data_IF_606956141464
#
_entry.id   IF_606956141464
#
_cell.length_a   1.000
_cell.length_b   1.000
_cell.length_c   1.000
_cell.angle_alpha   90.00
_cell.angle_beta   90.00
_cell.angle_gamma   90.00
#
_symmetry.space_group_name_H-M   'P 1'
#
loop_
_entity.id
_entity.type
_entity.pdbx_description
1 polymer ?
#
# COMPACT_ATOMS: atom_id res chain seq x y z
N UNK A 1 5.59 -15.60 5.19
CA UNK A 1 4.30 -15.08 5.42
C UNK A 1 3.60 -13.73 5.55
N UNK A 2 2.73 -13.16 5.15
CA UNK A 2 1.89 -12.15 4.85
C UNK A 2 2.65 -10.91 6.19
N UNK A 3 2.94 -9.94 5.60
CA UNK A 3 3.06 -8.87 6.34
C UNK A 3 1.60 -8.64 7.45
N UNK A 4 1.22 -8.08 8.69
CA UNK A 4 0.49 -7.65 9.36
C UNK A 4 0.54 -6.54 9.63
N UNK A 5 0.10 -5.25 9.56
CA UNK A 5 -0.21 -3.77 9.64
C UNK A 5 -0.55 -3.51 11.03
N UNK A 6 0.43 -3.26 12.29
CA UNK A 6 -0.53 -2.75 13.19
C UNK A 6 -1.49 -2.10 12.98
N UNK A 7 -1.81 -0.73 12.16
CA UNK A 7 -2.87 -0.37 12.17
C UNK A 7 -3.28 -0.44 10.71
N UNK A 8 -4.51 -0.75 10.90
CA UNK A 8 -5.72 -0.29 9.71
C UNK A 8 -6.72 0.64 9.59
N UNK A 9 -7.39 1.54 8.70
CA UNK A 9 -8.21 2.53 8.79
C UNK A 9 -9.62 1.46 9.48
N UNK A 10 -10.05 2.24 10.21
CA UNK A 10 -11.04 1.87 10.53
C UNK A 10 -12.57 0.62 9.95
N UNK A 11 -13.31 -0.28 10.62
CA UNK A 11 -13.82 -0.72 9.26
C UNK A 11 -13.13 -1.91 8.75
N UNK A 12 -12.10 -1.56 8.23
CA UNK A 12 -11.07 -2.20 7.14
C UNK A 12 -11.20 -3.92 7.68
N UNK A 13 -11.40 -4.51 6.62
CA UNK A 13 -12.22 -6.02 6.74
C UNK A 13 -11.15 -6.91 5.38
N UNK A 14 -10.16 -7.71 6.12
CA UNK A 14 -9.23 -8.82 5.21
C UNK A 14 -10.72 -8.79 4.16
N UNK A 15 -10.51 -9.29 3.02
CA UNK A 15 -11.40 -10.28 2.27
C UNK A 15 -10.56 -11.20 1.66
N UNK A 16 -9.44 -11.03 0.85
CA UNK A 16 -8.86 -12.35 0.40
C UNK A 16 -7.55 -12.03 0.94
N UNK A 17 -6.60 -13.10 1.22
CA UNK A 17 -4.88 -13.41 0.46
C UNK A 17 -4.84 -14.08 -0.45
N UNK A 18 -3.92 -13.61 -1.66
CA UNK A 18 -3.55 -14.24 -2.97
C UNK A 18 -2.24 -13.82 -3.07
N UNK A 19 -1.41 -15.20 -3.67
CA UNK A 19 0.06 -15.66 -4.16
C UNK A 19 0.07 -15.62 -5.59
N UNK A 20 0.88 -14.48 -6.27
CA UNK A 20 1.49 -14.85 -7.50
C UNK A 20 2.31 -14.48 -8.08
N UNK A 21 3.34 -14.94 -8.55
CA UNK A 21 4.41 -15.22 -8.76
C UNK A 21 5.63 -14.45 -7.80
N UNK A 22 5.59 -15.47 -6.39
CA UNK A 22 6.84 -14.29 -5.74
C UNK A 22 6.12 -13.26 -5.15
N UNK A 23 4.78 -12.83 -4.98
CA UNK A 23 3.97 -11.64 -4.45
C UNK A 23 3.00 -12.01 -3.69
N UNK A 24 2.46 -11.80 -2.56
CA UNK A 24 2.04 -11.90 -1.72
C UNK A 24 0.58 -10.69 -1.70
N UNK A 25 -0.57 -10.68 -1.95
CA UNK A 25 -1.41 -9.79 -1.57
C UNK A 25 -2.59 -10.20 -0.73
N UNK A 26 -2.96 -8.75 0.19
CA UNK A 26 -3.95 -8.98 1.05
C UNK A 26 -4.76 -7.73 0.45
N UNK A 27 -6.30 -8.05 0.07
CA UNK A 27 -7.35 -6.65 -0.34
C UNK A 27 -8.17 -6.59 0.82
N UNK A 28 -8.56 -5.87 1.14
CA UNK A 28 -8.99 -5.15 2.38
C UNK A 28 -10.29 -4.08 1.87
N UNK A 29 -11.27 -4.42 2.55
CA UNK A 29 -12.54 -3.08 1.97
C UNK A 29 -12.73 -2.36 3.16
N UNK A 30 -13.13 -1.05 3.01
CA UNK A 30 -13.75 0.04 4.30
C UNK A 30 -14.81 0.66 3.77
N UNK A 31 -15.95 0.19 3.94
CA UNK A 31 -17.13 0.68 3.51
C UNK A 31 -17.55 -0.01 2.16
N UNK A 32 -17.43 1.71 1.16
CA UNK A 32 -17.93 0.86 -0.58
C UNK A 32 -15.95 1.10 -0.92
N UNK A 33 -15.26 1.71 -0.52
CA UNK A 33 -13.83 2.07 -0.55
C UNK A 33 -13.28 0.64 -0.33
N UNK A 34 -11.74 0.06 -0.82
CA UNK A 34 -10.90 -0.79 -0.57
C UNK A 34 -9.21 -0.53 -1.26
N UNK A 35 -8.48 -1.41 -0.12
CA UNK A 35 -7.20 -0.92 -0.62
C UNK A 35 -6.86 -3.13 -0.79
N UNK A 36 -5.64 -2.62 -1.64
CA UNK A 36 -4.37 -3.40 -1.16
C UNK A 36 -3.28 -3.54 -0.54
N UNK A 37 -2.82 -4.16 -0.40
CA UNK A 37 -0.95 -4.35 0.41
C UNK A 37 -0.56 -5.61 -0.34
N UNK A 38 0.72 -5.33 -0.66
CA UNK A 38 1.49 -6.19 -1.67
C UNK A 38 2.56 -5.89 -1.10
N UNK A 39 3.39 -7.17 -0.68
CA UNK A 39 4.81 -7.61 -0.27
C UNK A 39 5.07 -8.67 -1.34
N UNK A 40 6.67 -8.17 -1.41
CA UNK A 40 7.42 -9.23 -2.92
C UNK A 40 8.74 -9.01 -2.09
N UNK A 41 10.03 -9.47 -2.72
CA UNK A 41 10.99 -10.06 -2.51
C UNK A 41 11.87 -8.95 -3.44
N UNK A 42 12.60 -7.74 -3.39
CA UNK A 42 13.12 -6.90 -4.16
C UNK A 42 13.72 -7.36 -5.50
N UNK A 43 13.61 -7.22 -6.59
CA UNK A 43 13.63 -8.17 -8.14
C UNK A 43 13.03 -9.47 -8.41
N UNK A 44 11.66 -9.49 -7.66
CA UNK A 44 10.95 -10.43 -7.77
C UNK A 44 10.48 -9.54 -9.54
N UNK A 45 9.53 -10.84 -10.24
CA UNK A 45 9.08 -10.12 -11.30
C UNK A 45 7.53 -9.55 -11.08
N UNK A 46 7.70 -8.21 -11.96
CA UNK A 46 6.33 -7.05 -11.75
C UNK A 46 6.45 -6.63 -10.08
N UNK A 47 7.71 -6.18 -9.62
CA UNK A 47 8.29 -4.86 -8.81
C UNK A 47 8.54 -3.61 -9.62
N UNK A 48 7.46 -2.90 -9.67
CA UNK A 48 7.25 -1.32 -10.16
C UNK A 48 7.19 -0.78 -9.29
N UNK A 49 8.24 0.37 -9.17
CA UNK A 49 8.06 1.45 -7.91
C UNK A 49 8.90 2.49 -8.41
N UNK A 50 9.06 3.41 -9.42
CA UNK A 50 9.73 4.51 -9.99
C UNK A 50 8.93 5.41 -9.96
N UNK A 51 8.17 6.75 -9.45
CA UNK A 51 7.39 7.59 -9.42
C UNK A 51 6.84 8.54 -8.79
N UNK A 52 6.43 9.67 -8.32
CA UNK A 52 5.49 10.31 -7.62
C UNK A 52 6.41 10.81 -6.59
N UNK A 53 5.85 11.57 -5.65
CA UNK A 53 6.20 12.60 -4.99
C UNK A 53 7.18 11.55 -3.86
N UNK A 54 8.33 12.19 -3.04
CA UNK A 54 9.10 11.35 -1.80
C UNK A 54 8.78 12.00 -0.67
N UNK A 55 8.06 10.67 0.28
CA UNK A 55 8.10 10.50 1.41
C UNK A 55 8.62 9.56 2.28
N UNK A 56 8.63 9.66 3.36
CA UNK A 56 9.49 8.83 4.69
C UNK A 56 8.63 8.29 5.52
N UNK A 57 8.81 7.03 4.97
CA UNK A 57 7.65 5.87 6.40
C UNK A 57 9.18 5.37 7.10
N UNK A 58 8.71 4.85 7.81
CA UNK A 58 9.77 4.69 9.30
C UNK A 58 10.83 4.92 9.52
N UNK A 59 11.51 5.72 8.37
CA UNK A 59 12.78 6.63 8.46
C UNK A 59 13.28 6.09 6.71
N UNK A 60 12.49 5.27 6.30
CA UNK A 60 12.78 5.00 4.77
C UNK A 60 11.98 5.98 3.67
N UNK A 61 12.74 6.39 2.19
CA UNK A 61 12.35 6.66 1.48
C UNK A 61 10.95 5.90 0.77
N UNK A 62 9.93 6.77 0.56
CA UNK A 62 9.24 5.68 -0.35
C UNK A 62 8.75 6.86 -1.13
N UNK A 63 7.37 6.37 -2.40
CA UNK A 63 7.09 7.13 -3.57
C UNK A 63 5.84 7.04 -3.23
N UNK A 64 5.05 8.10 -3.11
CA UNK A 64 3.74 8.47 -3.25
C UNK A 64 2.97 8.64 -4.41
N UNK A 65 2.07 8.07 -5.43
CA UNK A 65 1.58 8.82 -6.60
C UNK A 65 0.06 8.83 -6.07
N UNK A 66 -0.38 9.61 -6.95
CA UNK A 66 -1.86 10.00 -6.38
C UNK A 66 -2.92 10.26 -7.76
N UNK A 67 -3.47 9.60 -8.43
CA UNK A 67 -4.59 9.40 -9.47
C UNK A 67 -5.47 10.26 -9.22
N UNK A 68 -6.37 10.82 -10.48
CA UNK A 68 -7.37 11.10 -10.63
C UNK A 68 -7.90 12.61 -9.41
N UNK A 69 -6.98 13.09 -9.12
CA UNK A 69 -7.17 14.33 -8.50
C UNK A 69 -8.34 15.55 -9.24
N UNK A 70 -8.12 15.33 -10.17
CA UNK A 70 -9.09 16.19 -11.12
C UNK A 70 -10.80 16.60 -10.86
N UNK A 71 -11.30 15.75 -9.99
CA UNK A 71 -12.97 15.89 -9.88
C UNK A 71 -12.96 16.06 -8.11
N UNK A 72 -13.74 17.39 -7.96
CA UNK A 72 -13.39 17.98 -6.51
C UNK A 72 -13.85 17.10 -5.17
N UNK A 73 -14.72 16.00 -5.60
CA UNK A 73 -14.76 15.06 -4.57
C UNK A 73 -14.92 13.76 -4.38
N UNK A 74 -13.58 13.12 -5.34
CA UNK A 74 -13.03 11.99 -5.07
C UNK A 74 -11.95 11.74 -4.26
N UNK A 75 -11.86 10.73 -3.23
CA UNK A 75 -10.69 10.16 -2.63
C UNK A 75 -9.54 9.87 -4.23
N UNK A 76 -8.68 10.36 -4.29
CA UNK A 76 -8.16 10.07 -5.24
C UNK A 76 -7.25 8.65 -5.28
N UNK A 77 -7.10 7.90 -6.31
CA UNK A 77 -6.10 6.77 -6.24
C UNK A 77 -4.88 6.57 -6.00
N UNK A 78 -4.52 6.33 -4.58
CA UNK A 78 -3.86 6.16 -3.92
C UNK A 78 -2.46 5.57 -4.01
N UNK A 79 -0.91 5.62 -4.52
CA UNK A 79 -0.40 4.51 -4.65
C UNK A 79 0.94 4.90 -3.44
N UNK A 80 1.09 4.10 -2.67
CA UNK A 80 2.43 4.19 -1.31
C UNK A 80 3.17 3.03 -1.50
N UNK A 81 4.46 3.23 -2.82
CA UNK A 81 5.64 2.43 -2.80
C UNK A 81 7.01 2.72 -1.46
N UNK A 82 7.21 1.67 -1.20
CA UNK A 82 8.59 2.06 0.03
C UNK A 82 9.03 -0.19 -0.63
N UNK A 83 10.59 0.42 -0.35
CA UNK A 83 11.61 -0.88 -0.07
C UNK A 83 11.77 -0.89 1.42
N UNK A 84 11.88 -2.45 2.36
CA UNK A 84 12.35 -2.38 3.75
C UNK A 84 13.36 -3.40 3.87
N UNK A 85 14.33 -3.46 3.87
CA UNK A 85 15.26 -4.25 3.65
C UNK A 85 15.38 -5.24 2.40
N UNK A 86 15.36 -6.59 2.64
CA UNK A 86 14.70 -7.37 1.30
C UNK A 86 13.16 -7.17 0.92
N UNK A 87 12.60 -6.43 1.18
CA UNK A 87 11.13 -6.76 0.69
C UNK A 87 10.68 -5.28 0.10
N UNK A 88 10.23 -5.11 -0.57
CA UNK A 88 8.99 -4.23 -1.41
C UNK A 88 7.80 -4.63 -1.08
N UNK A 89 7.55 -3.32 -1.07
CA UNK A 89 5.64 -3.05 -0.17
C UNK A 89 5.26 -1.92 -1.66
N UNK A 90 4.27 -2.57 -1.54
CA UNK A 90 3.22 -1.21 -1.64
C UNK A 90 1.86 -1.51 -1.02
N UNK A 91 1.13 -0.41 -1.02
CA UNK A 91 -0.19 0.07 -0.32
C UNK A 91 -1.08 0.64 -1.42
N UNK A 92 -2.14 0.40 -2.14
CA UNK A 92 -2.76 0.74 -3.21
C UNK A 92 -3.97 0.87 -3.08
N UNK A 93 -5.21 1.99 -2.94
CA UNK A 93 -6.38 1.92 -3.13
C UNK A 93 -7.21 3.07 -3.32
N UNK A 94 -8.71 3.14 -2.93
CA UNK A 94 -9.24 4.46 -3.30
C UNK A 94 -9.31 4.53 -1.89
N UNK A 95 -9.15 4.15 -0.47
CA UNK A 95 -9.02 4.88 0.72
C UNK A 95 -7.99 7.01 0.89
N UNK A 96 -8.83 7.37 1.64
CA UNK A 96 -7.85 8.61 1.68
C UNK A 96 -6.30 8.11 2.37
N UNK A 97 -5.21 9.26 1.77
CA UNK A 97 -4.00 9.37 1.63
C UNK A 97 -3.54 8.88 2.95
N UNK A 98 -4.41 9.29 3.96
CA UNK A 98 -3.94 9.63 5.33
C UNK A 98 -3.93 7.82 5.65
N UNK A 99 -5.01 7.48 5.45
CA UNK A 99 -5.41 5.68 5.88
C UNK A 99 -4.24 4.83 5.47
N UNK A 100 -3.70 5.23 4.10
CA UNK A 100 -2.49 4.28 3.33
C UNK A 100 -1.31 4.71 3.94
N UNK A 101 -0.81 5.92 4.07
CA UNK A 101 0.06 6.18 5.33
C UNK A 101 0.21 5.69 6.51
N UNK A 102 -0.61 5.68 7.31
CA UNK A 102 -0.99 5.16 8.80
C UNK A 102 -0.95 3.74 8.63
N UNK A 103 -1.40 3.09 7.80
CA UNK A 103 -1.03 1.93 7.44
C UNK A 103 0.10 1.05 7.33
N UNK A 104 0.92 2.06 6.18
CA UNK A 104 2.45 1.54 6.01
C UNK A 104 3.15 2.20 7.02
N UNK A 105 3.17 2.87 8.04
CA UNK A 105 3.89 3.63 8.58
C UNK A 105 3.61 2.19 9.78
N UNK A 106 2.53 1.46 10.13
CA UNK A 106 2.20 0.44 11.08
C UNK A 106 3.09 -0.62 11.15
N UNK A 107 3.35 -1.37 9.16
CA UNK A 107 4.13 -2.42 8.77
C UNK A 107 5.38 -2.29 9.88
N UNK A 108 5.85 -3.31 10.34
CA UNK A 108 7.27 -4.43 11.33
C UNK A 108 7.73 -5.37 10.45
N UNK A 109 8.97 -4.99 10.06
CA UNK A 109 9.81 -6.64 10.16
C UNK A 109 10.76 -6.99 11.08
#
# INVERSE_FOLDING_TARGET
>A
VPVVPDYLPSQARLIDVTWETGIVYQNYQVGRESFRISQSRVGAAGASGQGGQIIYINGVKAYLVIENQGVAQQSGYTTLCWQLDEWLFTIEGDIPREGIIRTASSIKI
#
